data_IF_551927805102
#
_entry.id   IF_551927805102
#
_cell.length_a   1.000
_cell.length_b   1.000
_cell.length_c   1.000
_cell.angle_alpha   90.00
_cell.angle_beta   90.00
_cell.angle_gamma   90.00
#
_symmetry.space_group_name_H-M   'P 1'
#
loop_
_entity.id
_entity.type
_entity.pdbx_description
1 polymer ?
#
# COMPACT_ATOMS: atom_id res chain seq x y z
N UNK A 1 -24.97 21.11 -7.84
CA UNK A 1 -24.35 20.05 -6.74
C UNK A 1 -22.84 20.43 -6.85
N UNK A 2 -22.94 20.46 -5.66
CA UNK A 2 -21.16 20.71 -5.62
C UNK A 2 -20.27 18.94 -5.28
N UNK A 3 -19.20 18.58 -5.80
CA UNK A 3 -18.69 17.55 -5.05
C UNK A 3 -18.13 17.27 -4.05
N UNK A 4 -18.78 16.13 -3.47
CA UNK A 4 -18.16 16.20 -2.05
C UNK A 4 -17.28 15.30 -1.50
N UNK A 5 -16.82 15.63 -0.53
CA UNK A 5 -15.24 14.21 -0.36
C UNK A 5 -15.98 12.70 0.26
N UNK A 6 -16.83 13.06 1.34
CA UNK A 6 -17.68 11.95 1.35
C UNK A 6 -18.08 10.84 0.25
N UNK A 7 -18.73 11.77 -0.99
CA UNK A 7 -19.25 11.22 -2.24
C UNK A 7 -18.11 10.19 -3.15
N UNK A 8 -17.13 11.51 -3.19
CA UNK A 8 -15.78 10.78 -3.49
C UNK A 8 -14.88 9.21 -3.43
N UNK A 9 -15.16 9.28 -1.41
CA UNK A 9 -14.91 8.15 -0.82
C UNK A 9 -15.71 7.17 -0.76
N UNK A 10 -16.75 7.28 -0.57
CA UNK A 10 -18.16 6.15 -1.02
C UNK A 10 -17.90 5.51 -2.28
N UNK A 11 -17.73 6.37 -3.50
CA UNK A 11 -17.51 5.86 -4.86
C UNK A 11 -16.36 5.02 -5.07
N UNK A 12 -14.96 5.12 -4.24
CA UNK A 12 -13.72 4.37 -4.14
C UNK A 12 -14.35 3.51 -3.67
N UNK A 13 -14.82 3.15 -2.34
CA UNK A 13 -15.27 1.81 -1.42
C UNK A 13 -15.74 1.10 -2.00
N UNK A 14 -17.14 1.39 -3.08
CA UNK A 14 -18.03 0.67 -3.86
C UNK A 14 -16.89 -0.09 -5.04
N UNK A 15 -16.65 0.81 -5.59
CA UNK A 15 -15.34 -0.16 -6.82
C UNK A 15 -14.21 -0.97 -5.88
N UNK A 16 -13.72 -0.61 -4.74
CA UNK A 16 -12.57 -1.58 -3.99
C UNK A 16 -13.77 -2.79 -4.00
N UNK A 17 -14.53 -2.52 -3.41
CA UNK A 17 -15.44 -3.63 -3.10
C UNK A 17 -15.64 -5.08 -4.43
N UNK A 18 -16.27 -3.97 -5.50
CA UNK A 18 -16.21 -4.84 -6.67
C UNK A 18 -14.95 -5.76 -6.73
N UNK A 19 -14.06 -5.49 -6.43
CA UNK A 19 -12.17 -5.82 -6.74
C UNK A 19 -12.23 -6.76 -5.19
N UNK A 20 -12.88 -7.19 -4.66
CA UNK A 20 -12.09 -7.52 -2.79
C UNK A 20 -11.47 -7.98 -2.96
N UNK A 21 -11.33 -9.69 -3.80
CA UNK A 21 -9.97 -10.47 -4.05
C UNK A 21 -8.75 -9.82 -3.95
N UNK A 22 -8.61 -8.51 -5.35
CA UNK A 22 -7.34 -8.26 -5.51
C UNK A 22 -6.86 -7.24 -4.30
N UNK A 23 -7.67 -6.56 -3.51
CA UNK A 23 -7.23 -5.49 -2.23
C UNK A 23 -6.53 -6.92 -1.26
N UNK A 24 -7.45 -8.15 -0.86
CA UNK A 24 -7.26 -8.82 -0.12
C UNK A 24 -5.88 -9.18 -0.17
N UNK A 25 -5.23 -9.88 -1.68
CA UNK A 25 -4.32 -10.28 -2.09
C UNK A 25 -2.98 -9.40 -1.79
N UNK A 26 -3.12 -7.77 -2.34
CA UNK A 26 -2.22 -7.12 -1.41
C UNK A 26 -1.95 -6.40 -0.60
N UNK A 27 -3.23 -6.66 0.63
CA UNK A 27 -3.44 -6.83 1.86
C UNK A 27 -2.22 -7.55 2.52
N UNK A 28 -2.47 -8.78 2.11
CA UNK A 28 -1.92 -10.11 2.06
C UNK A 28 -0.16 -10.04 1.84
N UNK A 29 0.27 -9.13 0.21
CA UNK A 29 1.58 -9.20 0.37
C UNK A 29 2.25 -8.01 1.23
N UNK A 30 1.45 -6.79 1.84
CA UNK A 30 2.16 -5.78 2.21
C UNK A 30 2.44 -6.32 3.86
N UNK A 31 1.53 -7.53 4.65
CA UNK A 31 1.71 -8.07 5.55
C UNK A 31 2.84 -8.96 5.51
N UNK A 32 2.98 -9.79 4.23
CA UNK A 32 4.61 -10.04 4.31
C UNK A 32 5.41 -9.39 4.37
N UNK A 33 5.73 -8.96 3.64
CA UNK A 33 6.55 -7.39 3.12
C UNK A 33 6.97 -6.33 5.05
N UNK A 34 5.79 -6.51 5.95
CA UNK A 34 6.25 -5.80 6.87
C UNK A 34 6.48 -6.89 7.87
N UNK A 35 6.36 -8.20 7.71
CA UNK A 35 6.53 -8.95 8.65
C UNK A 35 8.12 -9.48 8.40
N UNK A 36 8.79 -9.32 7.31
CA UNK A 36 10.08 -9.70 7.05
C UNK A 36 10.88 -8.26 7.43
N UNK A 37 10.18 -6.77 7.09
CA UNK A 37 10.94 -5.95 8.17
C UNK A 37 10.65 -5.93 9.79
N UNK A 38 9.55 -6.40 9.76
CA UNK A 38 9.75 -6.78 11.70
C UNK A 38 10.46 -7.98 12.52
N UNK A 39 10.77 -8.88 10.94
CA UNK A 39 11.64 -10.07 11.47
C UNK A 39 13.53 -9.22 11.59
N UNK A 40 13.32 -8.32 10.76
CA UNK A 40 14.94 -8.19 10.19
C UNK A 40 15.19 -6.92 11.75
N UNK A 41 14.19 -6.21 12.04
CA UNK A 41 14.36 -5.47 13.22
C UNK A 41 15.10 -6.20 14.45
N UNK A 42 15.25 -7.27 14.50
CA UNK A 42 15.28 -7.97 15.77
C UNK A 42 16.79 -8.33 15.80
N UNK A 43 17.28 -8.06 14.47
CA UNK A 43 19.01 -8.60 14.51
C UNK A 43 19.62 -6.92 13.70
N UNK A 44 18.69 -6.51 13.11
CA UNK A 44 19.36 -4.78 12.49
C UNK A 44 18.45 -3.92 12.59
N UNK A 45 19.25 -2.54 12.37
CA UNK A 45 18.57 -1.20 12.84
C UNK A 45 17.89 -1.13 11.19
N UNK A 46 17.40 -1.65 10.58
CA UNK A 46 16.62 -1.17 9.24
C UNK A 46 15.16 -0.52 9.46
N UNK A 47 15.58 0.55 9.43
CA UNK A 47 14.03 1.29 8.87
C UNK A 47 13.00 1.40 7.96
N UNK A 48 13.57 0.58 6.83
CA UNK A 48 12.97 1.46 5.28
C UNK A 48 12.44 0.08 4.91
N UNK A 49 11.34 0.09 4.27
CA UNK A 49 10.52 -0.78 3.27
C UNK A 49 10.52 -0.23 2.03
N UNK A 50 10.81 -0.83 0.91
CA UNK A 50 10.86 -0.91 -0.14
C UNK A 50 10.01 -1.60 -1.10
N UNK A 51 8.70 -1.07 -1.66
CA UNK A 51 7.39 -2.29 -2.01
C UNK A 51 7.88 -1.64 -3.70
N UNK A 52 7.54 -2.43 -4.56
CA UNK A 52 7.38 -2.80 -6.10
C UNK A 52 6.00 -2.81 -6.40
N UNK A 53 5.74 -1.72 -6.93
CA UNK A 53 4.09 -1.95 -7.20
C UNK A 53 3.44 -2.87 -8.22
N UNK A 54 4.39 -3.33 -9.42
CA UNK A 54 4.63 -4.50 -10.38
C UNK A 54 4.30 -5.99 -9.63
N UNK A 55 5.75 -5.73 -8.44
CA UNK A 55 5.70 -6.97 -7.45
C UNK A 55 4.33 -7.78 -6.76
N UNK A 56 3.78 -6.50 -6.23
CA UNK A 56 2.60 -6.36 -5.52
C UNK A 56 1.42 -6.64 -7.08
N UNK A 57 1.47 -6.40 -8.07
CA UNK A 57 0.52 -6.77 -8.87
C UNK A 57 0.42 -8.25 -9.27
N UNK A 58 1.76 -8.67 -9.20
CA UNK A 58 2.18 -9.94 -9.89
C UNK A 58 1.89 -11.16 -8.97
N UNK A 59 1.75 -10.82 -7.66
CA UNK A 59 1.43 -11.34 -6.30
C UNK A 59 0.13 -11.58 -6.15
N UNK A 60 -0.75 -10.44 -6.59
CA UNK A 60 -2.30 -10.21 -6.59
C UNK A 60 -2.76 -11.24 -8.07
N UNK A 61 -2.12 -11.35 -9.41
CA UNK A 61 -2.20 -12.26 -10.54
C UNK A 61 -2.17 -13.67 -10.06
N UNK A 62 -0.60 -14.22 -9.76
CA UNK A 62 -0.82 -15.28 -8.73
C UNK A 62 -1.86 -15.87 -7.82
N UNK A 63 -2.63 -14.92 -7.28
CA UNK A 63 -3.56 -15.16 -6.19
C UNK A 63 -4.83 -15.52 -7.26
N UNK A 64 -5.17 -15.07 -8.73
CA UNK A 64 -6.41 -15.27 -9.29
C UNK A 64 -6.90 -13.45 -9.38
N UNK A 65 -6.06 -13.00 -8.63
CA UNK A 65 -6.91 -12.10 -8.30
C UNK A 65 -6.58 -10.49 -9.92
N UNK A 66 -7.20 -9.94 -10.22
CA UNK A 66 -6.98 -9.00 -11.40
C UNK A 66 -7.96 -7.80 -11.36
N UNK A 67 -7.67 -6.45 -12.21
CA UNK A 67 -8.45 -5.72 -12.38
C UNK A 67 -7.87 -5.44 -13.92
N UNK A 68 -8.87 -5.73 -14.98
CA UNK A 68 -8.79 -6.08 -16.55
C UNK A 68 -8.08 -4.79 -17.13
N UNK A 69 -8.39 -3.73 -16.65
CA UNK A 69 -7.69 -2.48 -17.26
C UNK A 69 -6.84 -2.10 -16.30
N UNK A 70 -5.20 -2.49 -17.19
CA UNK A 70 -3.67 -2.21 -16.42
C UNK A 70 -3.64 -0.72 -16.05
N UNK A 71 -4.12 0.15 -16.46
CA UNK A 71 -4.01 1.28 -16.01
C UNK A 71 -4.67 1.57 -14.51
N UNK A 72 -5.97 1.52 -14.23
CA UNK A 72 -6.83 1.26 -13.55
C UNK A 72 -6.23 0.48 -12.40
N UNK A 73 -5.53 -0.72 -12.31
CA UNK A 73 -4.94 -1.79 -12.19
C UNK A 73 -3.53 -0.88 -11.02
N UNK A 74 -2.91 -0.18 -11.86
CA UNK A 74 -1.46 0.46 -11.15
C UNK A 74 -1.90 1.28 -10.27
N UNK A 75 -2.83 2.55 -10.77
CA UNK A 75 -3.35 3.39 -10.06
C UNK A 75 -4.17 2.68 -8.55
N UNK A 76 -4.70 1.50 -8.64
CA UNK A 76 -5.61 1.14 -7.83
C UNK A 76 -4.59 0.08 -6.32
N UNK A 77 -3.38 -0.20 -6.98
CA UNK A 77 -2.11 -0.59 -5.94
C UNK A 77 -1.78 0.19 -5.64
N UNK A 78 -1.20 1.05 -6.13
CA UNK A 78 -0.29 2.52 -5.90
C UNK A 78 -1.39 3.18 -4.56
N UNK A 79 -2.49 3.54 -4.79
CA UNK A 79 -3.01 4.27 -3.75
C UNK A 79 -3.35 3.38 -2.66
N UNK A 80 -3.43 2.09 -2.67
CA UNK A 80 -4.00 1.09 -1.91
C UNK A 80 -2.77 1.05 -0.80
N UNK A 81 -1.44 1.06 -1.49
CA UNK A 81 -0.76 0.87 -0.54
C UNK A 81 0.04 2.18 0.08
N UNK A 82 -0.27 3.45 -0.68
CA UNK A 82 -0.31 4.33 0.19
C UNK A 82 -1.25 4.49 1.24
N UNK A 83 -1.98 4.18 0.92
CA UNK A 83 -3.11 4.33 2.16
C UNK A 83 -3.02 3.55 3.43
N UNK A 84 -2.01 2.27 3.21
CA UNK A 84 -2.37 1.54 3.90
C UNK A 84 -0.97 1.09 4.70
N UNK A 85 0.37 1.77 4.31
CA UNK A 85 1.63 1.69 4.67
C UNK A 85 1.29 3.32 5.67
N UNK A 86 0.56 4.32 5.18
CA UNK A 86 0.34 5.29 6.00
C UNK A 86 -0.94 5.44 7.09
N UNK A 87 -1.56 4.36 7.02
CA UNK A 87 -2.81 3.86 8.07
C UNK A 87 -1.88 3.06 8.91
N UNK A 88 -0.62 2.49 8.74
CA UNK A 88 0.08 1.38 10.01
C UNK A 88 0.65 2.70 10.30
N UNK A 89 1.19 3.90 10.26
CA UNK A 89 2.14 4.84 10.69
C UNK A 89 3.21 4.94 9.81
N UNK A 90 3.70 4.04 9.27
CA UNK A 90 4.87 4.64 8.68
C UNK A 90 5.15 6.31 7.49
N UNK A 91 6.08 6.76 7.31
CA UNK A 91 6.31 7.77 6.44
C UNK A 91 6.51 7.27 4.91
N UNK A 92 6.14 7.72 4.08
CA UNK A 92 5.90 7.84 3.09
C UNK A 92 7.32 9.07 2.42
N UNK A 93 8.22 8.68 1.53
CA UNK A 93 9.22 8.78 0.50
C UNK A 93 8.11 10.07 -0.29
N UNK A 94 8.32 10.91 -0.83
CA UNK A 94 7.86 11.60 -1.71
C UNK A 94 7.94 10.55 -2.99
N UNK A 95 6.83 10.79 -4.22
CA UNK A 95 7.06 9.56 -5.07
C UNK A 95 7.97 10.45 -6.43
N UNK A 96 8.26 12.00 -6.24
CA UNK A 96 9.44 12.68 -7.01
C UNK A 96 10.88 12.16 -6.77
N UNK A 97 10.77 11.61 -5.38
CA UNK A 97 11.79 10.95 -4.82
C UNK A 97 12.47 9.20 -4.95
N UNK A 98 11.47 8.87 -5.36
CA UNK A 98 11.77 7.61 -6.20
C UNK A 98 11.79 6.99 -7.42
N UNK A 99 11.81 5.88 -7.65
CA UNK A 99 11.64 5.50 -9.25
C UNK A 99 10.55 4.84 -9.30
N UNK A 100 9.73 4.85 -10.76
CA UNK A 100 8.68 4.82 -10.94
C UNK A 100 7.94 3.09 -10.53
N UNK A 101 7.15 3.24 -10.32
CA UNK A 101 6.52 1.77 -9.60
C UNK A 101 7.24 1.45 -8.35
N UNK A 102 7.84 2.45 -7.55
CA UNK A 102 8.81 2.13 -6.34
C UNK A 102 8.10 2.89 -5.37
N UNK A 103 7.76 1.98 -4.14
CA UNK A 103 6.93 2.70 -3.09
C UNK A 103 8.04 3.17 -1.82
N UNK A 104 8.85 3.97 -1.06
CA UNK A 104 9.67 3.83 -0.16
C UNK A 104 8.88 4.25 1.47
N UNK A 105 8.45 3.74 1.99
CA UNK A 105 8.01 3.43 3.50
C UNK A 105 9.31 3.94 4.53
N UNK A 106 9.07 4.31 5.46
CA UNK A 106 10.32 4.35 6.64
C UNK A 106 8.99 4.49 7.87
N UNK A 107 9.98 3.27 9.01
CA UNK A 107 9.47 3.73 10.51
C UNK A 107 9.49 5.44 10.80
N UNK A 108 8.24 5.40 11.42
CA UNK A 108 8.20 7.03 11.95
C UNK A 108 8.32 7.66 13.04
N UNK A 109 9.63 7.74 13.25
CA UNK A 109 10.02 7.45 14.54
C UNK A 109 8.74 8.82 15.29
N UNK A 110 8.82 9.50 14.52
CA UNK A 110 8.17 11.19 15.23
C UNK A 110 6.87 10.70 15.58
N UNK A 111 5.87 9.65 15.24
CA UNK A 111 4.55 9.41 15.87
C UNK A 111 4.81 8.39 16.99
N UNK A 112 6.03 8.46 18.11
CA UNK A 112 5.90 7.85 19.25
C UNK A 112 5.39 7.98 20.42
N UNK A 113 4.12 9.29 19.78
CA UNK A 113 2.59 9.69 20.93
C UNK A 113 2.09 8.40 20.71
N UNK A 114 1.80 7.76 19.78
CA UNK A 114 0.96 6.79 19.45
C UNK A 114 1.30 5.27 20.33
N UNK A 115 2.11 5.09 20.97
CA UNK A 115 3.18 3.83 21.00
C UNK A 115 3.60 3.63 22.51
N UNK A 116 3.54 4.73 23.24
CA UNK A 116 3.89 4.90 24.82
C UNK A 116 2.50 5.33 25.82
#
# INVERSE_FOLDING_TARGET
MGIDNNQLVARYFDRKADHGAFFTALEAYLDDELGKLYATLNDTFADTLTLSVDDAIAQAHQAGAKIDDPAAEEIATTNYLFKELASRGLWLQSPDMTEPNTIIAKLNFGNRRTYY
#
